data_IF_917068036744
#
_entry.id   IF_917068036744
#
_cell.length_a   1.000
_cell.length_b   1.000
_cell.length_c   1.000
_cell.angle_alpha   90.00
_cell.angle_beta   90.00
_cell.angle_gamma   90.00
#
_symmetry.space_group_name_H-M   'P 1'
#
loop_
_entity.id
_entity.type
_entity.pdbx_description
1 polymer ?
#
# COMPACT_ATOMS: atom_id res chain seq x y z
N UNK A 1 -5.18 4.90 -14.73
CA UNK A 1 -4.76 4.11 -13.73
C UNK A 1 -4.99 4.53 -12.12
N UNK A 2 -4.74 3.56 -11.21
CA UNK A 2 -4.28 4.02 -10.14
C UNK A 2 -2.65 4.21 -9.77
N UNK A 3 -1.96 5.17 -9.10
CA UNK A 3 -0.51 4.57 -8.85
C UNK A 3 -0.40 4.18 -7.37
N UNK A 4 0.54 3.33 -7.17
CA UNK A 4 1.34 2.17 -6.31
C UNK A 4 2.60 2.51 -6.33
N UNK A 5 2.99 2.41 -4.75
CA UNK A 5 4.78 2.68 -4.15
C UNK A 5 4.76 1.36 -3.74
N UNK A 6 5.39 0.24 -3.87
CA UNK A 6 5.70 -0.88 -3.01
C UNK A 6 6.55 -0.25 -1.52
N UNK A 7 5.96 -0.70 -0.61
CA UNK A 7 6.59 -0.12 1.17
C UNK A 7 6.29 -1.56 1.48
N UNK A 8 7.30 -2.48 0.89
CA UNK A 8 7.88 -3.34 2.41
C UNK A 8 9.39 -4.12 1.36
N UNK A 9 10.05 -4.27 2.17
CA UNK A 9 11.50 -4.64 1.76
C UNK A 9 11.64 -5.90 0.73
N UNK A 10 10.37 -6.33 0.56
CA UNK A 10 10.10 -7.69 -0.58
C UNK A 10 10.52 -7.30 -2.20
N UNK A 11 10.10 -5.66 -1.71
CA UNK A 11 10.27 -5.16 -3.35
C UNK A 11 12.06 -4.51 -3.50
N UNK A 12 12.50 -4.45 -2.88
CA UNK A 12 14.48 -3.90 -2.43
C UNK A 12 14.81 -5.28 -3.34
N UNK A 13 13.86 -7.02 -3.80
CA UNK A 13 14.50 -7.65 -4.14
C UNK A 13 15.84 -8.39 -2.79
N UNK A 14 15.88 -7.73 -1.70
CA UNK A 14 16.81 -8.71 -1.15
C UNK A 14 16.60 -9.91 -1.03
N UNK A 15 17.38 -10.47 -0.72
CA UNK A 15 16.98 -12.00 -0.82
C UNK A 15 17.24 -12.44 0.36
N UNK A 16 15.83 -13.34 0.15
CA UNK A 16 15.05 -14.01 1.53
C UNK A 16 14.35 -13.47 2.70
N UNK A 17 13.77 -12.12 2.16
CA UNK A 17 12.68 -11.21 2.59
C UNK A 17 11.03 -11.33 2.16
N UNK A 18 10.92 -12.61 3.04
CA UNK A 18 9.55 -13.05 2.75
C UNK A 18 8.77 -12.37 4.22
N UNK A 19 8.33 -11.37 3.84
CA UNK A 19 7.40 -10.67 4.85
C UNK A 19 5.87 -10.94 4.57
N UNK A 20 5.57 -11.94 5.97
CA UNK A 20 4.93 -12.98 6.29
C UNK A 20 3.41 -12.25 6.57
N UNK A 21 2.56 -12.45 5.44
CA UNK A 21 1.31 -11.88 5.29
C UNK A 21 0.53 -13.14 5.13
N UNK A 22 1.35 -14.59 5.05
CA UNK A 22 0.81 -15.79 4.41
C UNK A 22 1.81 -17.06 5.02
N UNK A 23 0.83 -17.41 5.57
CA UNK A 23 1.24 -19.39 5.93
C UNK A 23 2.18 -19.70 5.12
N UNK A 24 3.27 -20.39 5.15
CA UNK A 24 4.06 -20.96 3.99
C UNK A 24 4.66 -20.63 2.61
N UNK A 25 6.40 -20.49 2.53
CA UNK A 25 6.52 -19.94 1.67
C UNK A 25 6.15 -20.54 0.16
N UNK A 26 6.54 -19.75 -0.79
CA UNK A 26 6.33 -19.59 -2.60
C UNK A 26 7.91 -19.25 -3.22
N UNK A 27 7.89 -20.15 -4.25
CA UNK A 27 8.80 -19.05 -4.94
C UNK A 27 8.67 -18.88 -6.41
N UNK A 28 7.35 -18.68 -6.06
CA UNK A 28 5.96 -18.24 -7.05
C UNK A 28 5.66 -17.27 -7.05
N UNK A 29 4.81 -17.19 -5.82
CA UNK A 29 4.07 -15.93 -5.11
C UNK A 29 4.67 -15.33 -4.50
N UNK A 30 5.21 -13.78 -4.69
CA UNK A 30 5.81 -13.05 -3.77
C UNK A 30 4.58 -11.80 -2.59
N UNK A 31 4.21 -12.04 -1.61
CA UNK A 31 3.06 -11.11 -0.83
C UNK A 31 4.08 -9.07 -1.02
N UNK A 32 3.70 -8.86 -0.94
CA UNK A 32 4.26 -7.21 -0.52
C UNK A 32 2.95 -6.20 -0.75
N UNK A 33 3.58 -5.06 0.20
CA UNK A 33 2.12 -4.15 0.66
C UNK A 33 2.49 -2.89 -0.03
N UNK A 34 1.73 -2.67 -0.82
CA UNK A 34 2.02 -0.97 -1.41
C UNK A 34 0.73 -0.08 -0.84
N UNK A 35 1.62 1.28 -1.34
CA UNK A 35 0.86 2.57 -0.42
C UNK A 35 0.36 3.14 -1.82
N UNK A 36 -1.31 3.62 -1.64
CA UNK A 36 -1.68 4.43 -3.05
C UNK A 36 -1.18 5.71 -2.84
N UNK A 37 -0.73 5.82 -4.06
CA UNK A 37 -0.36 7.32 -4.27
C UNK A 37 -1.36 8.31 -5.41
N UNK A 38 -1.22 9.58 -4.98
CA UNK A 38 -1.92 10.82 -5.73
C UNK A 38 -1.00 11.46 -6.51
N UNK A 39 -1.48 11.94 -8.07
CA UNK A 39 -0.69 12.85 -8.22
C UNK A 39 -0.37 14.13 -8.46
N UNK A 40 0.21 15.50 -8.00
CA UNK A 40 0.02 16.71 -7.12
C UNK A 40 0.82 17.39 -8.25
N UNK A 41 0.63 18.46 -8.66
CA UNK A 41 1.13 19.52 -9.55
C UNK A 41 2.16 19.86 -8.73
N UNK A 42 3.20 20.07 -9.39
CA UNK A 42 4.50 20.73 -8.77
C UNK A 42 4.76 22.18 -7.77
N UNK A 43 3.83 23.07 -8.95
CA UNK A 43 3.44 24.36 -8.28
C UNK A 43 2.95 24.29 -7.05
N UNK A 44 2.33 23.32 -6.39
CA UNK A 44 1.44 23.31 -5.38
C UNK A 44 2.15 23.21 -4.12
N UNK A 45 3.91 22.78 -4.39
CA UNK A 45 4.15 22.24 -3.37
C UNK A 45 5.39 23.06 -2.99
N UNK A 46 5.54 23.12 -1.90
CA UNK A 46 6.74 24.16 -1.29
C UNK A 46 8.08 23.57 -1.03
N UNK A 47 9.25 24.38 -0.58
CA UNK A 47 10.67 23.31 0.06
C UNK A 47 10.53 22.65 1.01
N UNK A 48 9.61 22.77 1.43
CA UNK A 48 8.97 21.93 3.04
C UNK A 48 8.62 20.30 2.89
N UNK A 49 7.60 20.83 1.32
CA UNK A 49 7.09 19.31 0.65
C UNK A 49 7.98 18.53 0.40
N UNK A 50 9.18 19.19 -0.41
CA UNK A 50 10.22 18.32 -0.70
C UNK A 50 10.80 17.36 -0.30
N UNK A 51 11.12 17.85 1.05
CA UNK A 51 11.84 17.17 1.91
C UNK A 51 11.12 16.19 3.52
N UNK A 52 9.51 16.54 3.04
CA UNK A 52 8.70 15.79 3.86
C UNK A 52 8.78 14.01 3.42
N UNK A 53 9.30 13.37 2.35
CA UNK A 53 9.61 12.00 2.53
C UNK A 53 8.11 11.91 1.83
N UNK A 54 7.08 12.94 1.62
CA UNK A 54 6.19 12.11 1.52
C UNK A 54 5.40 12.02 -0.44
N UNK A 55 7.05 12.68 -1.00
CA UNK A 55 6.58 12.78 -2.36
C UNK A 55 7.69 11.71 -2.78
N UNK A 56 7.36 11.43 -4.29
CA UNK A 56 8.66 11.13 -5.07
C UNK A 56 8.27 11.59 -6.48
N UNK A 57 9.31 11.69 -7.18
CA UNK A 57 9.52 12.58 -8.81
C UNK A 57 9.70 11.10 -9.60
N UNK A 58 8.88 10.68 -10.17
CA UNK A 58 8.96 9.70 -11.56
C UNK A 58 9.00 9.83 -12.73
N UNK A 59 9.68 9.24 -13.37
CA UNK A 59 9.59 9.25 -14.98
C UNK A 59 8.40 8.53 -15.06
N UNK A 60 6.94 9.13 -16.01
CA UNK A 60 5.79 8.05 -16.22
C UNK A 60 5.72 7.69 -17.19
N UNK A 61 6.24 8.89 -18.85
CA UNK A 61 6.18 8.42 -19.85
C UNK A 61 7.94 8.99 -20.17
N UNK A 62 8.54 8.80 -21.31
CA UNK A 62 9.35 9.63 -22.18
C UNK A 62 9.57 10.39 -21.59
N UNK A 63 10.21 11.38 -21.00
CA UNK A 63 10.89 13.01 -21.06
C UNK A 63 9.22 13.50 -20.17
N UNK A 64 8.66 12.84 -19.55
CA UNK A 64 7.53 13.44 -18.37
C UNK A 64 7.73 13.16 -16.98
N UNK A 65 8.07 13.70 -16.15
CA UNK A 65 8.32 13.45 -14.88
C UNK A 65 6.61 13.92 -13.90
N UNK A 66 6.79 12.79 -13.29
CA UNK A 66 4.89 12.96 -12.58
C UNK A 66 5.66 13.11 -10.93
N UNK A 67 4.96 14.30 -10.39
CA UNK A 67 4.89 14.12 -8.47
C UNK A 67 3.82 12.78 -8.49
N UNK A 68 4.31 12.13 -7.78
CA UNK A 68 3.44 11.40 -6.95
C UNK A 68 3.57 11.34 -5.31
N UNK A 69 2.45 11.81 -4.31
CA UNK A 69 2.60 11.57 -3.20
C UNK A 69 1.58 10.87 -2.15
N UNK A 70 1.51 10.73 -0.85
CA UNK A 70 1.01 10.17 0.07
C UNK A 70 -0.50 11.59 0.38
N UNK A 71 -1.57 11.17 0.07
CA UNK A 71 -2.55 12.45 0.20
C UNK A 71 -2.13 13.26 2.27
N UNK A 72 -1.69 14.25 1.74
CA UNK A 72 -1.92 15.44 3.15
C UNK A 72 -3.16 15.90 3.27
N UNK A 73 -3.56 16.00 4.58
CA UNK A 73 -4.55 17.35 4.82
C UNK A 73 -4.18 18.72 4.75
N UNK A 74 -4.85 19.34 4.04
CA UNK A 74 -4.24 20.70 3.85
C UNK A 74 -3.81 21.60 5.47
N UNK A 75 -4.16 20.82 6.68
CA UNK A 75 -4.01 21.67 8.07
C UNK A 75 -3.25 20.44 8.95
N UNK A 76 -2.46 19.68 8.18
CA UNK A 76 -1.70 18.85 9.27
C UNK A 76 -0.04 19.26 9.21
N UNK A 77 0.28 20.17 7.69
CA UNK A 77 2.17 19.95 8.23
C UNK A 77 2.30 21.34 9.49
N UNK A 78 2.48 21.01 10.62
CA UNK A 78 2.64 21.51 11.40
C UNK A 78 2.25 20.38 12.57
N UNK A 79 1.49 19.80 12.88
CA UNK A 79 0.71 19.46 13.47
C UNK A 79 0.84 17.82 13.88
N UNK A 80 0.94 17.12 14.50
CA UNK A 80 1.33 15.22 14.19
C UNK A 80 0.01 14.67 13.75
N UNK A 81 -0.65 14.75 12.53
CA UNK A 81 -1.77 14.55 11.70
C UNK A 81 -1.74 13.01 11.75
N UNK A 82 -2.51 12.39 11.90
CA UNK A 82 -2.41 10.20 11.17
C UNK A 82 -2.76 10.89 9.82
N UNK A 83 -2.00 10.67 9.01
CA UNK A 83 -1.97 10.46 7.63
C UNK A 83 -2.78 9.33 7.63
N UNK A 84 -4.26 9.24 7.03
CA UNK A 84 -5.07 8.03 6.74
C UNK A 84 -4.15 7.42 5.21
N UNK A 85 -3.16 6.88 5.27
CA UNK A 85 -2.87 6.38 4.15
C UNK A 85 -3.56 5.26 3.78
N UNK A 86 -3.64 4.87 2.29
CA UNK A 86 -4.36 3.73 1.50
C UNK A 86 -3.78 2.95 1.49
N UNK A 87 -3.32 1.74 2.25
CA UNK A 87 -2.31 0.41 2.09
C UNK A 87 -3.26 -0.71 1.77
N UNK A 88 -2.10 -1.75 0.81
CA UNK A 88 -3.24 -2.38 0.56
C UNK A 88 -2.30 -3.62 -0.18
N UNK A 89 -2.24 -5.33 -0.08
CA UNK A 89 -1.19 -6.27 0.28
C UNK A 89 -1.56 -6.49 -1.28
N UNK A 90 -0.92 -6.57 -1.95
CA UNK A 90 -0.85 -7.63 -3.68
C UNK A 90 0.26 -8.70 -3.18
N UNK A 91 -0.06 -10.18 -4.32
CA UNK A 91 0.94 -10.92 -4.26
C UNK A 91 1.11 -11.08 -5.61
N UNK A 92 2.73 -10.82 -5.97
CA UNK A 92 3.26 -10.58 -7.82
C UNK A 92 3.41 -12.10 -7.57
N UNK A 93 3.58 -13.02 -9.03
CA UNK A 93 3.50 -13.85 -9.47
C UNK A 93 5.05 -14.23 -10.45
N UNK A 94 5.44 -15.23 -10.69
CA UNK A 94 6.49 -15.52 -11.12
C UNK A 94 8.05 -14.90 -9.80
N UNK A 95 8.11 -14.90 -8.98
CA UNK A 95 8.69 -14.30 -7.92
C UNK A 95 8.71 -12.63 -8.18
N UNK A 96 7.86 -12.36 -8.71
CA UNK A 96 8.27 -10.61 -9.08
C UNK A 96 9.29 -10.52 -10.11
N UNK A 97 9.06 -11.20 -10.97
CA UNK A 97 10.41 -10.87 -12.00
C UNK A 97 9.25 -10.35 -13.25
N UNK A 98 9.37 -9.38 -13.88
CA UNK A 98 9.01 -8.06 -14.58
C UNK A 98 9.19 -9.00 -16.36
N UNK A 99 7.87 -8.68 -16.97
CA UNK A 99 8.27 -9.00 -18.55
C UNK A 99 8.39 -7.99 -19.18
N UNK A 100 9.29 -7.39 -19.19
CA UNK A 100 9.56 -5.77 -19.71
C UNK A 100 9.27 -4.94 -18.61
N UNK A 101 7.88 -3.65 -18.62
CA UNK A 101 7.54 -3.19 -17.36
C UNK A 101 6.49 -3.70 -16.88
N UNK A 102 5.92 -4.64 -17.41
CA UNK A 102 4.61 -5.27 -16.70
C UNK A 102 5.07 -6.04 -15.40
N UNK A 103 3.92 -6.46 -14.77
CA UNK A 103 4.22 -7.12 -13.69
C UNK A 103 2.84 -7.68 -13.36
N UNK A 104 2.65 -8.95 -13.25
CA UNK A 104 1.62 -9.91 -13.07
C UNK A 104 1.58 -9.88 -11.61
N UNK A 105 0.35 -9.73 -11.09
CA UNK A 105 -0.05 -9.72 -10.09
C UNK A 105 -1.25 -10.20 -9.38
N UNK A 106 -1.51 -10.54 -8.32
CA UNK A 106 -3.17 -10.90 -7.84
C UNK A 106 -3.59 -9.63 -6.52
N UNK A 107 -4.93 -9.34 -7.03
CA UNK A 107 -5.40 -8.60 -5.39
C UNK A 107 -6.31 -8.69 -5.28
N UNK A 108 -6.54 -9.65 -4.09
CA UNK A 108 -7.34 -9.75 -2.69
C UNK A 108 -8.37 -8.42 -2.67
N UNK A 109 -9.37 -8.89 -3.42
CA UNK A 109 -10.58 -8.09 -2.75
C UNK A 109 -11.56 -8.74 -2.28
N UNK A 110 -12.29 -7.82 -1.51
CA UNK A 110 -14.00 -8.33 -1.09
C UNK A 110 -15.03 -7.53 -1.90
N UNK A 111 -15.81 -9.31 -2.24
CA UNK A 111 -16.75 -9.02 -2.88
C UNK A 111 -18.24 -9.77 -2.15
N UNK A 112 -19.59 -8.84 -2.08
CA UNK A 112 -20.51 -10.29 -1.87
C UNK A 112 -20.03 -10.62 -0.74
N UNK A 113 -19.36 -10.33 0.77
CA UNK A 113 -19.37 -10.51 1.74
C UNK A 113 -18.17 -11.67 1.47
N UNK A 114 -17.67 -12.16 0.57
CA UNK A 114 -16.25 -12.99 0.22
C UNK A 114 -15.51 -12.37 -0.08
N UNK A 115 -14.41 -13.23 0.03
CA UNK A 115 -12.72 -12.88 -0.05
C UNK A 115 -12.57 -13.27 -1.67
N UNK A 116 -11.95 -12.31 -2.88
CA UNK A 116 -11.94 -12.67 -3.99
C UNK A 116 -10.70 -12.28 -4.08
N UNK A 117 -9.72 -13.40 -4.97
CA UNK A 117 -8.74 -13.78 -5.52
C UNK A 117 -8.25 -12.90 -6.95
N UNK A 118 -8.32 -11.60 -7.31
CA UNK A 118 -8.29 -11.68 -8.58
C UNK A 118 -7.13 -10.85 -9.48
N UNK A 119 -6.93 -11.83 -10.24
CA UNK A 119 -5.32 -11.43 -11.42
C UNK A 119 -5.39 -10.02 -11.81
N UNK A 120 -4.37 -9.29 -11.99
CA UNK A 120 -4.18 -8.08 -12.47
C UNK A 120 -2.48 -8.28 -13.09
N UNK A 121 -2.44 -6.76 -13.88
CA UNK A 121 -1.24 -6.41 -14.46
C UNK A 121 -1.15 -4.93 -13.72
N UNK A 122 0.03 -4.69 -13.25
CA UNK A 122 0.66 -3.22 -12.85
C UNK A 122 1.94 -3.35 -14.03
N UNK A 123 1.70 -1.68 -14.35
CA UNK A 123 3.04 -1.27 -15.43
C UNK A 123 3.60 -0.53 -14.24
N UNK A 124 5.01 -1.22 -14.19
CA UNK A 124 6.41 -0.68 -13.33
C UNK A 124 7.14 0.65 -14.06
N UNK A 125 6.46 1.96 -13.40
CA UNK A 125 7.34 3.22 -13.90
C UNK A 125 8.71 3.20 -13.40
N UNK A 126 9.53 3.03 -12.61
CA UNK A 126 10.51 3.18 -11.45
C UNK A 126 11.23 2.46 -10.64
N UNK A 127 12.03 2.41 -10.03
CA UNK A 127 12.82 1.79 -9.23
C UNK A 127 13.08 2.64 -8.22
N UNK A 128 12.54 3.37 -7.15
CA UNK A 128 12.75 3.94 -5.80
C UNK A 128 14.39 3.53 -5.22
N UNK A 129 15.15 4.70 -5.13
CA UNK A 129 16.04 4.51 -4.00
C UNK A 129 15.96 4.41 -3.16
N UNK A 130 16.61 3.59 -2.09
CA UNK A 130 16.65 2.54 -0.72
C UNK A 130 16.11 3.74 -0.46
N UNK A 131 16.73 4.72 0.18
CA UNK A 131 16.45 5.96 1.01
C UNK A 131 14.94 6.35 0.90
N UNK A 132 14.40 6.32 -0.40
CA UNK A 132 12.94 7.02 -0.64
C UNK A 132 12.11 5.82 -0.03
N UNK A 133 12.44 4.46 -0.96
CA UNK A 133 11.53 3.72 -0.74
C UNK A 133 11.26 3.35 1.33
N UNK A 134 12.51 3.45 1.87
CA UNK A 134 12.31 3.32 3.23
C UNK A 134 11.78 4.18 3.97
N UNK A 135 11.35 5.94 3.32
CA UNK A 135 10.45 6.76 4.01
C UNK A 135 8.72 5.93 4.00
N UNK A 136 8.92 5.50 2.49
CA UNK A 136 7.39 4.90 2.61
C UNK A 136 7.28 3.93 3.24
N UNK A 137 8.06 2.74 3.68
CA UNK A 137 7.75 1.85 4.39
C UNK A 137 7.79 2.09 5.82
N UNK A 138 8.18 2.75 6.45
CA UNK A 138 8.26 3.55 7.60
C UNK A 138 6.80 4.01 7.73
N UNK A 139 6.29 4.44 6.77
CA UNK A 139 4.85 5.16 6.73
C UNK A 139 3.87 3.84 7.25
N UNK A 140 3.81 2.96 5.96
CA UNK A 140 3.37 1.12 6.15
C UNK A 140 3.26 0.92 7.75
N UNK A 141 4.07 1.31 8.27
CA UNK A 141 4.61 0.58 10.01
C UNK A 141 3.53 2.01 10.67
N UNK A 142 3.80 2.75 10.30
CA UNK A 142 3.07 3.85 11.35
C UNK A 142 1.78 3.51 10.93
N UNK A 143 1.13 3.19 10.13
CA UNK A 143 -0.30 3.38 9.79
C UNK A 143 -0.99 2.11 10.54
N UNK A 144 -0.27 0.69 10.46
CA UNK A 144 -0.69 -0.91 10.76
C UNK A 144 -0.12 -1.02 12.55
N UNK A 145 0.45 0.28 13.27
CA UNK A 145 0.58 -0.18 14.42
C UNK A 145 -0.62 0.51 15.44
N UNK A 146 -1.26 0.95 14.91
CA UNK A 146 -2.94 2.05 15.21
C UNK A 146 -3.61 0.30 14.93
N UNK A 147 -3.81 -0.40 15.97
CA UNK A 147 -4.25 -1.69 16.33
C UNK A 147 -5.47 -0.97 17.36
N UNK A 148 -6.84 -1.43 16.64
CA UNK A 148 -8.14 -0.94 17.12
C UNK A 148 -8.96 0.27 17.20
N UNK A 149 -8.35 1.62 16.43
CA UNK A 149 -8.72 2.70 16.57
C UNK A 149 -9.74 2.31 14.86
N UNK A 150 -11.02 2.01 15.01
CA UNK A 150 -11.92 2.49 13.99
C UNK A 150 -12.28 0.68 13.36
N UNK A 151 -11.98 -0.05 14.06
CA UNK A 151 -12.64 -2.04 13.83
C UNK A 151 -14.22 -1.71 13.99
N UNK A 152 -14.52 -0.70 14.31
CA UNK A 152 -16.14 -0.37 14.75
C UNK A 152 -16.61 0.78 14.53
N UNK A 153 -17.27 0.95 13.36
CA UNK A 153 -18.14 1.92 13.15
C UNK A 153 -19.71 1.29 13.77
N UNK A 154 -19.80 1.52 14.70
CA UNK A 154 -21.20 1.01 15.37
C UNK A 154 -21.17 -0.49 16.14
N UNK A 155 -21.08 -0.31 17.84
CA UNK A 155 -21.78 -1.29 18.44
C UNK A 155 -20.96 -2.80 18.28
N UNK A 156 -20.98 -3.14 19.62
CA UNK A 156 -20.85 -4.88 19.83
C UNK A 156 -22.21 -4.83 20.16
N UNK A 157 -23.16 -5.33 18.99
CA UNK A 157 -24.28 -6.21 19.21
C UNK A 157 -23.52 -7.66 19.04
N UNK A 158 -23.07 -8.20 20.16
CA UNK A 158 -23.36 -9.75 20.02
C UNK A 158 -24.55 -9.61 20.08
N UNK A 159 -24.78 -10.40 19.24
CA UNK A 159 -25.96 -11.34 18.64
C UNK A 159 -26.17 -12.53 19.57
N UNK A 160 -26.44 -12.23 20.36
CA UNK A 160 -26.79 -13.71 21.67
C UNK A 160 -28.28 -14.23 20.74
N UNK A 161 -27.91 -15.08 20.50
CA UNK A 161 -28.77 -16.41 19.58
C UNK A 161 -29.52 -16.56 20.88
N UNK A 162 -30.33 -15.60 21.21
CA UNK A 162 -31.72 -16.41 22.45
C UNK A 162 -31.73 -18.03 22.11
N UNK A 163 -31.25 -18.67 22.71
CA UNK A 163 -32.05 -20.11 22.12
C UNK A 163 -33.45 -20.50 23.04
N UNK A 164 -34.00 -20.48 22.61
CA UNK A 164 -35.78 -20.48 22.76
C UNK A 164 -35.05 -21.90 23.63
N UNK A 165 -35.19 -21.80 25.17
CA UNK A 165 -36.28 -22.96 25.88
C UNK A 165 -37.75 -23.06 25.61
N UNK A 166 -37.84 -23.90 25.12
CA UNK A 166 -39.55 -24.48 24.87
C UNK A 166 -39.46 -25.65 25.64
N UNK A 167 -39.42 -25.88 26.71
CA UNK A 167 -40.00 -27.10 27.51
C UNK A 167 -40.98 -27.16 28.30
#
# INVERSE_FOLDING_TARGET
>A
GEWWVCATPACDMEPGQNTVAFVVDSNELRPFTALKLNVFNESDLEERDINSGLYCFAETSPNEITCLGLPVPANALGQGSSEKVTWRTFVAKNDGMLSGTELDLIKPQLAGGSLEIAPAKATVHAKLRYEYALNFIQKVGTSVTRIGLGYRGSAFATRVDAANNDA
#
